data_IF_030983613197
#
_entry.id   IF_030983613197
#
_cell.length_a   1.000
_cell.length_b   1.000
_cell.length_c   1.000
_cell.angle_alpha   90.00
_cell.angle_beta   90.00
_cell.angle_gamma   90.00
#
_symmetry.space_group_name_H-M   'P 1'
#
loop_
_entity.id
_entity.type
_entity.pdbx_description
1 polymer ?
#
# COMPACT_ATOMS: atom_id res chain seq x y z
N UNK A 1 5.52 -17.42 -31.91
CA UNK A 1 6.39 -16.22 -31.02
C UNK A 1 4.98 -16.12 -29.93
N UNK A 2 6.13 -16.04 -28.49
CA UNK A 2 5.22 -16.25 -27.23
C UNK A 2 4.75 -14.98 -26.73
N UNK A 3 3.16 -14.81 -26.62
CA UNK A 3 3.00 -13.89 -25.57
C UNK A 3 3.76 -13.59 -24.27
N UNK A 4 4.47 -12.36 -24.20
CA UNK A 4 5.17 -12.50 -23.07
C UNK A 4 3.83 -11.76 -22.07
N UNK A 5 3.65 -12.63 -21.35
CA UNK A 5 2.53 -12.53 -20.07
C UNK A 5 3.47 -10.70 -19.30
N UNK A 6 2.91 -9.86 -19.36
CA UNK A 6 3.86 -9.11 -18.73
C UNK A 6 3.50 -9.32 -16.51
N UNK A 7 4.68 -9.76 -16.64
CA UNK A 7 4.75 -9.75 -15.25
C UNK A 7 3.68 -8.59 -14.65
N UNK A 8 2.88 -9.36 -13.83
CA UNK A 8 1.99 -7.93 -13.04
C UNK A 8 2.68 -7.47 -12.09
N UNK A 9 3.79 -6.49 -12.29
CA UNK A 9 4.35 -5.61 -11.35
C UNK A 9 3.39 -4.54 -10.50
N UNK A 10 3.59 -5.13 -9.10
CA UNK A 10 2.19 -4.33 -8.54
C UNK A 10 2.50 -3.31 -8.69
N UNK A 11 1.66 -2.29 -8.92
CA UNK A 11 1.51 -0.69 -8.85
C UNK A 11 1.79 -0.28 -7.85
N UNK A 12 1.52 -0.80 -6.77
CA UNK A 12 1.56 -0.47 -5.41
C UNK A 12 2.43 -1.08 -4.29
N UNK A 13 3.98 -0.50 -4.30
CA UNK A 13 4.22 -1.18 -3.10
C UNK A 13 4.45 -0.34 -1.51
N UNK A 14 3.91 -0.75 -0.36
CA UNK A 14 3.94 -0.36 0.75
C UNK A 14 5.46 -0.75 1.34
N UNK A 15 6.70 0.01 1.65
CA UNK A 15 7.72 -0.39 2.36
C UNK A 15 7.59 0.37 3.87
N UNK A 16 8.13 0.08 5.29
CA UNK A 16 8.24 0.23 6.20
C UNK A 16 9.36 0.51 7.02
N UNK A 17 9.52 1.85 7.12
CA UNK A 17 10.96 3.01 7.59
C UNK A 17 11.30 2.18 9.62
N UNK A 18 10.00 2.25 9.65
CA UNK A 18 10.12 1.59 11.67
C UNK A 18 8.29 0.65 11.27
N UNK A 19 8.03 0.11 12.46
CA UNK A 19 7.01 -0.55 12.77
C UNK A 19 5.71 0.10 12.11
N UNK A 20 4.68 -0.99 11.51
CA UNK A 20 3.73 -0.30 11.31
C UNK A 20 2.56 -1.34 10.96
N UNK A 21 1.28 -1.12 11.75
CA UNK A 21 0.39 -1.72 11.00
C UNK A 21 -0.35 -1.68 10.18
N UNK A 22 -0.50 -2.09 8.79
CA UNK A 22 -1.46 -1.85 7.57
C UNK A 22 -2.09 -3.10 7.48
N UNK A 23 -3.50 -3.35 6.85
CA UNK A 23 -4.50 -3.25 6.78
C UNK A 23 -4.67 -2.91 4.60
N UNK A 24 -4.83 -3.67 3.95
CA UNK A 24 -5.38 -3.23 2.74
C UNK A 24 -6.32 -3.58 2.44
N UNK A 25 -7.53 -3.02 1.99
CA UNK A 25 -9.03 -4.02 1.63
C UNK A 25 -9.83 -3.36 0.36
N UNK A 26 -10.01 -3.76 -0.55
CA UNK A 26 -11.07 -3.89 -1.44
C UNK A 26 -12.27 -3.38 -1.00
N UNK A 27 -12.49 -2.01 -0.91
CA UNK A 27 -14.08 -1.23 -0.63
C UNK A 27 -15.14 -1.63 -1.93
N UNK A 28 -15.38 -2.41 -2.84
CA UNK A 28 -16.41 -2.78 -3.78
C UNK A 28 -16.56 -4.44 -3.09
N UNK A 29 -15.67 -4.81 -2.33
CA UNK A 29 -16.10 -6.20 -1.90
C UNK A 29 -16.32 -6.38 -0.34
N UNK A 30 -15.58 -5.23 0.40
CA UNK A 30 -15.43 -4.98 1.96
C UNK A 30 -14.20 -5.89 2.68
N UNK A 31 -13.76 -6.64 1.61
CA UNK A 31 -12.82 -7.45 1.89
C UNK A 31 -11.46 -7.42 2.68
N UNK A 32 -10.64 -7.75 3.71
CA UNK A 32 -9.12 -7.44 3.47
C UNK A 32 -8.56 -8.15 2.58
N UNK A 33 -7.66 -7.39 2.08
CA UNK A 33 -6.66 -8.05 1.36
C UNK A 33 -5.50 -8.74 1.36
N UNK A 34 -5.04 -7.67 2.69
CA UNK A 34 -3.96 -7.81 3.56
C UNK A 34 -4.22 -7.45 4.64
N UNK A 35 -3.45 -8.31 5.86
CA UNK A 35 -3.25 -7.25 7.16
C UNK A 35 -2.07 -7.86 7.89
N UNK A 36 -1.36 -6.80 8.30
CA UNK A 36 -0.32 -7.43 8.91
C UNK A 36 0.72 -6.47 9.77
N UNK A 37 1.70 -6.53 10.46
CA UNK A 37 2.38 -5.76 11.23
C UNK A 37 3.75 -5.77 9.95
N UNK A 38 4.19 -4.46 9.15
CA UNK A 38 5.07 -4.19 8.77
C UNK A 38 6.39 -3.96 9.76
N UNK A 39 7.19 -4.73 9.69
CA UNK A 39 8.54 -4.16 10.81
C UNK A 39 9.67 -3.36 9.77
N UNK A 40 10.69 -2.85 10.82
CA UNK A 40 11.57 -1.69 9.93
C UNK A 40 12.15 -2.81 8.80
N UNK A 41 12.13 -2.09 7.28
CA UNK A 41 13.51 -2.83 5.94
C UNK A 41 11.84 -3.74 5.74
N UNK A 42 10.78 -3.98 6.32
CA UNK A 42 9.78 -4.45 5.33
C UNK A 42 9.48 -4.12 4.05
N UNK A 43 8.78 -4.70 3.24
CA UNK A 43 7.68 -4.29 2.06
C UNK A 43 6.70 -5.87 2.06
N UNK A 44 5.80 -5.06 1.43
CA UNK A 44 4.64 -5.76 0.24
C UNK A 44 4.53 -4.95 -0.38
N UNK A 45 4.16 -5.89 -1.53
CA UNK A 45 3.56 -5.94 -2.77
C UNK A 45 1.84 -5.34 -2.94
N UNK A 46 1.31 -4.91 -3.11
CA UNK A 46 -0.59 -4.81 -3.16
C UNK A 46 -0.86 -5.57 -4.34
N UNK A 47 -1.82 -6.43 -4.43
CA UNK A 47 -2.42 -6.78 -5.64
C UNK A 47 -2.73 -5.74 -6.75
N UNK A 48 -2.88 -5.45 -7.56
CA UNK A 48 -3.08 -4.48 -8.45
C UNK A 48 -4.87 -4.46 -8.83
N UNK A 49 -5.56 -4.20 -7.59
CA UNK A 49 -6.88 -4.11 -7.63
C UNK A 49 -7.35 -2.70 -7.92
N UNK A 50 -8.38 -2.19 -8.46
CA UNK A 50 -9.00 -1.00 -8.72
C UNK A 50 -9.46 -0.34 -7.41
N UNK A 51 -8.97 0.96 -6.83
CA UNK A 51 -9.22 1.51 -5.60
C UNK A 51 -9.49 1.19 -4.31
N UNK A 52 -8.18 0.23 -4.11
CA UNK A 52 -7.52 0.08 -2.75
C UNK A 52 -7.44 1.11 -1.82
N UNK A 53 -8.05 0.79 -0.35
CA UNK A 53 -8.15 1.83 0.64
C UNK A 53 -7.06 1.20 1.35
N UNK A 54 -6.33 1.57 2.37
CA UNK A 54 -5.10 1.20 3.40
C UNK A 54 -5.89 2.45 4.90
N UNK A 55 -5.90 1.35 5.89
CA UNK A 55 -5.87 1.57 6.88
C UNK A 55 -4.06 1.30 7.98
N UNK A 56 -4.09 2.10 8.75
CA UNK A 56 -2.47 1.86 9.15
C UNK A 56 -2.18 2.69 10.19
N UNK A 57 -1.83 1.75 11.32
CA UNK A 57 -1.19 2.53 12.87
C UNK A 57 0.25 2.80 12.55
N UNK A 58 0.52 4.12 12.58
CA UNK A 58 2.19 4.89 12.27
C UNK A 58 2.71 5.29 10.63
N UNK A 59 1.18 5.72 10.15
CA UNK A 59 1.29 6.37 8.90
C UNK A 59 2.54 6.87 8.32
N UNK A 60 3.65 8.09 9.08
CA UNK A 60 4.60 8.09 8.80
C UNK A 60 5.68 7.38 8.97
N UNK A 61 5.58 6.19 9.50
CA UNK A 61 7.03 5.29 8.70
C UNK A 61 6.57 4.52 7.56
N UNK A 62 5.16 4.29 6.44
CA UNK A 62 5.38 4.22 5.49
C UNK A 62 6.08 5.11 4.69
N UNK A 63 6.74 4.48 3.32
CA UNK A 63 6.92 4.98 2.03
C UNK A 63 6.21 4.31 1.12
N UNK A 64 5.22 4.63 0.93
CA UNK A 64 4.36 4.54 -0.49
C UNK A 64 5.21 4.79 -1.85
N UNK A 65 4.98 3.97 -2.66
CA UNK A 65 5.20 4.33 -4.05
C UNK A 65 4.16 3.35 -4.84
N UNK A 66 3.87 4.52 -6.12
CA UNK A 66 2.27 3.84 -6.68
C UNK A 66 2.81 4.09 -8.54
N UNK A 67 2.94 3.31 -9.00
CA UNK A 67 3.88 2.72 -10.59
C UNK A 67 4.84 4.07 -10.62
N UNK A 68 5.73 3.43 -9.67
CA UNK A 68 6.84 3.36 -9.19
C UNK A 68 7.57 5.18 -8.96
N UNK A 69 5.99 5.80 -8.84
CA UNK A 69 6.37 7.42 -7.92
C UNK A 69 6.17 7.31 -6.50
N UNK A 70 6.82 8.44 -6.12
CA UNK A 70 6.77 8.30 -4.50
C UNK A 70 5.44 8.89 -4.34
N UNK A 71 4.28 8.51 -3.54
CA UNK A 71 3.31 8.62 -2.88
C UNK A 71 3.32 9.67 -1.83
N UNK A 72 2.41 10.70 -1.72
CA UNK A 72 2.30 12.04 -0.64
C UNK A 72 2.32 11.27 1.00
N UNK A 73 3.37 11.66 1.89
CA UNK A 73 3.43 11.17 3.15
C UNK A 73 1.52 11.09 3.20
N UNK A 74 1.62 10.19 4.23
CA UNK A 74 0.14 10.50 4.71
C UNK A 74 -0.44 10.12 6.02
N UNK A 75 1.07 10.74 6.92
CA UNK A 75 0.69 11.41 7.61
C UNK A 75 2.64 11.59 8.97
N UNK A 76 2.50 11.82 9.94
CA UNK A 76 3.51 11.36 11.08
C UNK A 76 3.88 10.29 11.55
N UNK A 77 4.96 10.03 12.27
CA UNK A 77 5.04 8.89 13.07
C UNK A 77 4.17 8.75 13.98
N UNK A 78 3.77 7.81 14.07
CA UNK A 78 2.59 7.44 15.27
C UNK A 78 1.04 7.86 14.47
N UNK A 79 1.08 9.00 13.69
CA UNK A 79 -0.67 8.58 13.30
C UNK A 79 -1.19 7.10 12.65
N UNK A 80 -2.27 7.11 13.10
CA UNK A 80 -3.31 6.27 12.97
C UNK A 80 -3.94 6.81 11.24
N UNK A 81 -4.07 6.38 10.28
CA UNK A 81 -4.58 7.18 9.36
C UNK A 81 -6.00 5.53 9.01
N UNK A 82 -6.98 6.03 8.18
CA UNK A 82 -8.17 5.10 7.48
C UNK A 82 -8.60 5.57 6.34
N UNK A 83 -9.16 4.75 5.83
CA UNK A 83 -9.52 4.64 4.42
C UNK A 83 -8.75 5.50 3.86
N UNK A 84 -7.29 5.55 3.46
CA UNK A 84 -6.56 6.10 2.85
C UNK A 84 -6.50 5.55 1.50
N UNK A 85 -7.36 6.15 0.05
CA UNK A 85 -7.17 5.87 -1.48
C UNK A 85 -5.31 5.04 -1.60
N UNK A 86 -5.59 4.90 -2.20
CA UNK A 86 -4.00 4.65 -2.93
C UNK A 86 -3.82 4.49 -4.33
N UNK A 87 -5.10 5.11 -5.04
CA UNK A 87 -5.15 5.79 -6.47
C UNK A 87 -4.05 6.79 -7.18
N UNK A 88 -3.92 6.70 -7.81
CA UNK A 88 -2.75 7.84 -8.65
C UNK A 88 -3.30 9.10 -8.52
N UNK A 89 -2.99 10.23 -7.69
CA UNK A 89 -3.61 11.53 -8.17
C UNK A 89 -2.84 12.07 -9.05
N UNK A 90 -3.35 12.31 -10.00
CA UNK A 90 -3.48 13.19 -11.39
C UNK A 90 -2.84 14.05 -11.17
#
# INVERSE_FOLDING_TARGET
MGKTTPVSVSRIVIRASNSSWVEVFDPSTGGAIFTNMLRSGAAVDVPDINGQLLDTGNAGALKITVDGMVFPKIGSIGDVRKSVSLMRLA
#
